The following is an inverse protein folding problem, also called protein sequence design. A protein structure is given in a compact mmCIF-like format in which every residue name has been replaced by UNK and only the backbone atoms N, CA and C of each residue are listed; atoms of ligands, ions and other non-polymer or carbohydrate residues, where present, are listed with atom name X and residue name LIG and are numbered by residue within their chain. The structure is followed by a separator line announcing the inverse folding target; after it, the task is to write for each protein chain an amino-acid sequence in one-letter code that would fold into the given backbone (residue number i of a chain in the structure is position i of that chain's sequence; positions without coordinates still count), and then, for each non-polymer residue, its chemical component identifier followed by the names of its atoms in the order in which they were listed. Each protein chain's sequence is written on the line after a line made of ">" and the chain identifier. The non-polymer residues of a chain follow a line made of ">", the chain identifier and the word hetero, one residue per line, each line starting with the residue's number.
data_IF_215746252476
#
_entry.id   IF_215746252476
#
_cell.length_a   1.000
_cell.length_b   1.000
_cell.length_c   1.000
_cell.angle_alpha   90.00
_cell.angle_beta   90.00
_cell.angle_gamma   90.00
#
_symmetry.space_group_name_H-M   'P 1'
#
loop_
_entity.id
_entity.type
_entity.pdbx_description
1 polymer ?
#
# COMPACT_ATOMS: atom_id res chain seq x y z
N UNK A 1 0.62 -7.40 23.98
CA UNK A 1 -0.08 -6.11 22.56
C UNK A 1 -1.12 -6.84 21.79
N UNK A 2 -0.96 -8.00 21.33
CA UNK A 2 -1.79 -8.28 20.39
C UNK A 2 -3.42 -8.32 20.46
N UNK A 3 -3.38 -8.81 22.01
CA UNK A 3 -4.81 -8.93 22.94
C UNK A 3 -5.74 -7.51 22.52
N UNK A 4 -4.67 -6.34 22.55
CA UNK A 4 -5.23 -5.07 22.87
C UNK A 4 -5.64 -4.61 21.16
N UNK A 5 -4.89 -4.84 20.06
CA UNK A 5 -5.50 -4.47 18.70
C UNK A 5 -6.79 -5.48 18.23
N UNK A 6 -6.78 -6.68 18.77
CA UNK A 6 -8.18 -7.61 18.12
C UNK A 6 -9.20 -6.92 18.86
N UNK A 7 -9.24 -6.41 20.29
CA UNK A 7 -10.20 -6.20 20.97
C UNK A 7 -11.03 -4.29 19.94
N UNK A 8 -9.84 -3.64 19.87
CA UNK A 8 -10.10 -2.67 19.11
C UNK A 8 -10.51 -2.37 17.78
N UNK A 9 -9.77 -3.97 17.27
CA UNK A 9 -10.01 -3.89 15.27
C UNK A 9 -11.74 -4.40 15.90
N UNK A 10 -12.36 -5.04 16.61
CA UNK A 10 -13.40 -5.30 17.46
C UNK A 10 -14.25 -4.60 17.03
N UNK A 11 -14.14 -3.44 18.66
CA UNK A 11 -15.27 -2.58 18.94
C UNK A 11 -15.38 -1.62 17.51
N UNK A 12 -14.36 -1.06 16.64
CA UNK A 12 -14.54 0.00 16.07
C UNK A 12 -14.75 -0.48 14.43
N UNK A 13 -14.57 -2.08 13.94
CA UNK A 13 -14.54 -1.82 12.27
C UNK A 13 -15.65 -2.99 12.47
N UNK A 14 -16.61 -3.79 13.17
CA UNK A 14 -17.47 -4.53 13.29
C UNK A 14 -18.85 -3.95 13.56
N UNK A 15 -19.58 -3.30 13.22
CA UNK A 15 -20.38 -3.10 13.24
C UNK A 15 -21.46 -2.78 12.11
N UNK A 16 -23.05 -2.85 12.17
CA UNK A 16 -23.96 -2.77 11.21
C UNK A 16 -23.95 -1.62 10.08
N UNK A 17 -23.16 -0.67 9.64
CA UNK A 17 -22.59 0.42 8.80
C UNK A 17 -22.38 -0.89 7.51
N UNK A 18 -23.13 -0.03 6.54
CA UNK A 18 -22.91 -0.49 5.20
C UNK A 18 -21.70 -0.27 4.45
N UNK A 19 -21.01 -1.36 3.56
CA UNK A 19 -19.57 -0.91 3.51
C UNK A 19 -19.97 -0.45 2.01
N UNK A 20 -20.04 0.38 1.85
CA UNK A 20 -20.28 0.96 0.03
C UNK A 20 -19.26 0.85 -0.92
N UNK A 21 -18.22 -0.12 -0.80
CA UNK A 21 -17.00 -0.63 -1.35
C UNK A 21 -17.27 -2.09 -2.14
N UNK A 22 -17.33 -1.33 -3.76
CA UNK A 22 -17.39 -2.61 -4.59
C UNK A 22 -15.93 -3.15 -4.77
N UNK A 23 -15.53 -5.38 -4.80
CA UNK A 23 -14.73 -5.32 -4.80
C UNK A 23 -14.55 -5.96 -6.45
N UNK A 24 -13.48 -5.54 -7.02
CA UNK A 24 -13.24 -6.06 -8.41
C UNK A 24 -12.63 -6.90 -9.09
N UNK A 25 -11.22 -7.33 -8.31
CA UNK A 25 -10.18 -7.51 -8.40
C UNK A 25 -10.92 -9.32 -8.33
N UNK A 26 -10.28 -9.98 -8.63
CA UNK A 26 -10.06 -11.60 -7.87
C UNK A 26 -9.45 -11.55 -6.59
N UNK A 27 -10.32 -12.07 -5.79
CA UNK A 27 -9.75 -12.61 -4.33
C UNK A 27 -9.15 -13.61 -4.16
N UNK A 28 -8.46 -14.54 -4.85
CA UNK A 28 -7.63 -15.82 -4.93
C UNK A 28 -6.39 -15.39 -5.29
N UNK A 29 -6.31 -14.71 -6.09
CA UNK A 29 -5.21 -13.71 -7.05
C UNK A 29 -4.76 -12.73 -5.44
N UNK A 30 -5.70 -11.90 -5.07
CA UNK A 30 -5.21 -11.02 -4.29
C UNK A 30 -4.63 -11.47 -2.79
N UNK A 31 -5.32 -12.66 -2.64
CA UNK A 31 -5.19 -13.48 -1.16
C UNK A 31 -4.85 -14.67 -1.30
N UNK A 32 -3.47 -14.93 -2.23
CA UNK A 32 -3.14 -16.35 -2.54
C UNK A 32 -2.71 -17.05 -1.30
N UNK A 33 -2.42 -16.53 -0.11
CA UNK A 33 -1.65 -16.74 1.09
C UNK A 33 -3.22 -16.94 2.10
N UNK A 34 -4.31 -17.12 1.85
CA UNK A 34 -5.23 -17.56 2.60
C UNK A 34 -6.02 -18.71 2.20
N UNK A 35 -7.10 -19.34 2.68
CA UNK A 35 -8.03 -20.72 2.55
C UNK A 35 -8.99 -19.73 2.05
N UNK A 36 -9.28 -18.14 2.65
CA UNK A 36 -10.54 -17.58 2.34
C UNK A 36 -10.47 -16.58 1.27
N UNK A 37 -11.62 -17.16 0.12
CA UNK A 37 -11.29 -16.67 -1.59
C UNK A 37 -12.13 -15.21 -1.68
N UNK A 38 -12.31 -14.56 -0.61
CA UNK A 38 -12.88 -13.09 -0.61
C UNK A 38 -12.66 -12.31 0.59
N UNK A 39 -12.98 -10.85 0.54
CA UNK A 39 -12.85 -9.88 1.03
C UNK A 39 -13.52 -10.20 2.61
N UNK A 40 -13.34 -9.27 3.95
CA UNK A 40 -13.94 -10.09 4.96
C UNK A 40 -14.91 -9.14 5.50
N UNK A 41 -15.13 -8.41 4.37
CA UNK A 41 -16.88 -7.23 4.62
C UNK A 41 -17.60 -8.45 3.63
N UNK A 42 -16.80 -8.85 2.82
CA UNK A 42 -17.93 -9.88 2.12
C UNK A 42 -18.40 -11.27 2.86
N UNK A 43 -17.82 -11.56 3.72
CA UNK A 43 -17.73 -12.78 4.38
C UNK A 43 -19.28 -12.90 5.24
N UNK A 44 -20.54 -13.30 4.81
CA UNK A 44 -21.55 -13.70 5.40
C UNK A 44 -21.93 -14.07 7.04
N UNK A 45 -20.79 -14.21 7.33
CA UNK A 45 -20.64 -14.82 9.07
C UNK A 45 -20.04 -13.63 10.11
N UNK A 46 -19.48 -12.67 9.03
CA UNK A 46 -18.48 -11.70 9.85
C UNK A 46 -19.10 -10.26 9.55
N UNK A 47 -20.12 -9.32 9.92
CA UNK A 47 -20.32 -8.08 10.34
C UNK A 47 -19.47 -7.19 10.42
N UNK A 48 -18.68 -6.48 8.81
CA UNK A 48 -17.27 -5.48 8.60
C UNK A 48 -17.74 -3.95 8.65
N UNK A 49 -18.24 -3.32 8.97
CA UNK A 49 -18.87 -1.59 8.75
C UNK A 49 -17.48 -0.68 8.47
N UNK A 50 -16.21 -1.56 8.57
CA UNK A 50 -15.36 -0.40 8.38
C UNK A 50 -13.78 -1.81 8.11
N UNK A 51 -13.54 -1.86 6.49
CA UNK A 51 -12.81 -2.53 5.84
C UNK A 51 -11.68 -2.18 6.35
N UNK A 52 -10.27 -2.68 6.41
CA UNK A 52 -8.95 -2.66 6.61
C UNK A 52 -7.65 -3.30 5.72
N UNK A 53 -7.23 -2.47 4.81
CA UNK A 53 -6.58 -3.02 4.18
C UNK A 53 -5.12 -2.70 4.38
N UNK A 54 -3.87 -4.03 4.58
CA UNK A 54 -3.10 -3.37 5.15
C UNK A 54 -2.09 -4.54 4.43
N UNK A 55 -0.41 -4.02 3.94
CA UNK A 55 0.67 -4.82 3.98
C UNK A 55 1.42 -5.28 5.16
N UNK A 56 2.46 -6.47 5.12
CA UNK A 56 3.19 -6.05 6.26
C UNK A 56 4.81 -5.68 6.56
N UNK A 57 5.19 -5.24 7.72
CA UNK A 57 6.32 -4.70 7.64
C UNK A 57 7.67 -5.13 8.17
N UNK A 58 8.66 -4.75 8.22
CA UNK A 58 9.20 -5.67 9.23
C UNK A 58 9.60 -5.76 10.46
N UNK A 59 8.69 -5.21 10.98
CA UNK A 59 8.81 -5.71 12.38
C UNK A 59 7.44 -6.50 12.77
N UNK A 60 6.83 -6.66 11.49
CA UNK A 60 5.46 -7.98 11.52
C UNK A 60 6.41 -8.97 11.47
N UNK A 61 6.89 -9.30 12.81
CA UNK A 61 7.43 -10.58 12.83
C UNK A 61 7.18 -12.06 12.23
N UNK A 62 8.18 -12.60 11.23
CA UNK A 62 7.67 -13.65 10.54
C UNK A 62 7.82 -14.63 11.19
N UNK A 63 7.28 -15.64 12.24
CA UNK A 63 7.26 -16.74 12.52
C UNK A 63 7.28 -18.00 11.48
N UNK A 64 8.22 -18.93 11.36
CA UNK A 64 8.04 -20.32 11.02
C UNK A 64 8.54 -20.06 8.95
N UNK A 65 7.66 -20.33 8.15
CA UNK A 65 7.49 -20.43 6.90
C UNK A 65 6.80 -19.06 6.45
N UNK A 66 6.81 -17.92 7.29
CA UNK A 66 6.83 -16.89 6.73
C UNK A 66 5.62 -16.49 6.95
N UNK A 67 4.82 -16.51 8.30
CA UNK A 67 4.07 -16.09 8.70
C UNK A 67 3.61 -15.01 9.70
N UNK A 68 2.93 -14.29 9.86
CA UNK A 68 2.95 -13.19 10.39
C UNK A 68 1.81 -13.49 11.72
N UNK A 69 1.86 -11.74 12.41
CA UNK A 69 0.47 -11.97 13.50
C UNK A 69 -0.72 -11.33 12.21
N UNK A 70 -0.24 -10.83 11.37
CA UNK A 70 -1.26 -10.18 10.20
C UNK A 70 -2.15 -11.56 9.38
N UNK A 71 -1.09 -12.68 9.38
CA UNK A 71 -2.07 -13.24 8.82
C UNK A 71 -3.01 -14.35 9.60
N UNK A 72 -3.30 -14.46 10.90
CA UNK A 72 -3.71 -14.48 12.08
C UNK A 72 -5.14 -13.70 12.03
N UNK A 73 -4.39 -12.16 11.83
CA UNK A 73 -6.22 -10.90 11.86
C UNK A 73 -6.44 -11.50 10.93
N UNK A 74 -6.04 -11.89 9.40
CA UNK A 74 -6.74 -11.75 8.27
C UNK A 74 -7.57 -13.18 8.18
N UNK A 75 -6.90 -14.48 8.46
CA UNK A 75 -8.09 -15.61 8.62
C UNK A 75 -8.75 -15.11 9.75
N UNK A 76 -8.66 -14.55 10.34
CA UNK A 76 -9.74 -14.33 11.60
C UNK A 76 -10.87 -12.78 11.35
N UNK A 77 -10.87 -12.68 9.83
CA UNK A 77 -11.51 -11.60 9.32
C UNK A 77 -11.78 -10.40 9.88
N UNK A 78 -10.26 -10.15 10.73
CA UNK A 78 -10.68 -8.72 11.37
C UNK A 78 -9.74 -7.35 10.48
N UNK A 79 -9.05 -8.07 9.18
CA UNK A 79 -8.26 -7.10 8.27
C UNK A 79 -8.11 -7.95 6.99
N UNK A 80 -7.74 -7.46 5.73
CA UNK A 80 -7.54 -7.64 4.69
C UNK A 80 -6.01 -8.02 4.25
N UNK A 81 -5.18 -8.61 4.33
CA UNK A 81 -3.54 -8.57 4.06
C UNK A 81 -3.30 -9.20 2.73
N UNK A 82 -2.62 -7.76 2.23
CA UNK A 82 -2.50 -8.32 0.48
C UNK A 82 -1.19 -7.69 0.51
N UNK A 83 -0.47 -8.08 -1.16
CA UNK A 83 0.49 -7.64 -1.30
C UNK A 83 1.72 -8.03 -0.71
N UNK A 84 1.74 -9.65 -0.29
CA UNK A 84 2.69 -10.85 0.35
C UNK A 84 3.21 -11.26 -1.73
N UNK A 85 4.77 -11.50 -1.15
CA UNK A 85 5.47 -11.71 -1.99
C UNK A 85 5.85 -13.09 -1.82
N UNK A 86 5.50 -13.81 -2.94
CA UNK A 86 5.60 -15.77 -3.01
C UNK A 86 6.75 -15.40 -3.52
N UNK A 87 6.63 -15.79 -5.00
CA UNK A 87 8.01 -15.17 -5.78
C UNK A 87 8.51 -14.06 -5.88
N UNK A 88 10.42 -14.58 -5.41
CA UNK A 88 11.50 -13.87 -4.97
C UNK A 88 12.28 -13.42 -6.05
N UNK A 89 12.41 -14.16 -7.42
CA UNK A 89 13.17 -14.29 -8.28
C UNK A 89 12.14 -13.25 -9.53
N UNK A 90 10.96 -13.60 -10.05
CA UNK A 90 9.70 -12.52 -11.04
C UNK A 90 8.56 -12.36 -9.51
N UNK A 91 8.55 -10.94 -9.38
CA UNK A 91 7.64 -10.59 -8.37
C UNK A 91 6.30 -9.75 -9.65
N UNK A 92 5.32 -10.66 -9.29
CA UNK A 92 4.17 -10.03 -9.85
C UNK A 92 2.99 -9.58 -8.98
N UNK A 93 3.06 -8.19 -9.02
CA UNK A 93 2.18 -7.02 -7.99
C UNK A 93 0.86 -6.74 -8.93
N UNK A 94 -0.08 -7.85 -8.03
CA UNK A 94 -1.42 -7.86 -8.75
C UNK A 94 -2.13 -6.86 -7.96
N UNK A 95 -2.85 -5.70 -8.36
CA UNK A 95 -3.72 -4.54 -7.55
C UNK A 95 -5.20 -5.31 -7.26
N UNK A 96 -5.28 -4.49 -5.92
CA UNK A 96 -7.11 -4.67 -5.41
C UNK A 96 -7.28 -3.87 -6.19
N UNK A 97 -8.30 -4.35 -6.99
CA UNK A 97 -9.22 -3.04 -7.27
C UNK A 97 -10.84 -3.02 -6.88
N UNK A 98 -11.01 -1.94 -6.28
CA UNK A 98 -12.00 -1.22 -5.48
C UNK A 98 -12.76 -0.16 -6.04
N UNK A 99 -14.43 -0.26 -6.40
CA UNK A 99 -15.06 1.30 -6.40
C UNK A 99 -15.75 1.67 -5.33
N UNK A 100 -15.86 2.96 -5.77
CA UNK A 100 -16.86 3.60 -4.57
C UNK A 100 -17.80 4.44 -5.58
N UNK A 101 -19.28 4.57 -6.19
CA UNK A 101 -19.75 5.14 -7.26
C UNK A 101 -18.69 5.04 -8.27
N UNK A 102 -18.63 6.04 -8.71
CA UNK A 102 -17.31 6.97 -10.04
C UNK A 102 -16.31 6.40 -9.86
N UNK A 103 -15.58 6.30 -8.70
CA UNK A 103 -14.35 6.56 -8.46
C UNK A 103 -13.98 5.08 -8.57
N UNK A 104 -12.78 4.40 -9.20
CA UNK A 104 -12.24 3.48 -9.29
C UNK A 104 -10.45 3.33 -9.05
N UNK A 105 -10.51 2.08 -7.96
CA UNK A 105 -9.22 2.59 -7.25
C UNK A 105 -8.44 1.59 -7.23
N UNK A 106 -7.18 1.40 -8.22
CA UNK A 106 -6.13 0.10 -8.05
C UNK A 106 -5.18 0.33 -6.57
N UNK A 107 -5.28 -0.28 -6.27
CA UNK A 107 -4.45 -0.40 -4.58
C UNK A 107 -3.02 -1.56 -4.75
N UNK A 108 -1.83 -1.28 -5.34
CA UNK A 108 -0.70 -2.07 -5.30
C UNK A 108 -0.22 -2.35 -3.73
N UNK A 109 0.25 -3.22 -3.87
CA UNK A 109 1.20 -3.33 -2.18
C UNK A 109 2.11 -4.33 -2.36
N UNK A 110 3.41 -4.01 -2.06
CA UNK A 110 4.84 -4.43 -1.47
C UNK A 110 5.06 -4.24 -0.15
N UNK A 111 4.29 -5.84 0.48
CA UNK A 111 4.98 -6.10 1.84
C UNK A 111 6.21 -5.92 2.02
N UNK A 112 6.94 -5.61 3.30
CA UNK A 112 8.59 -5.31 3.52
C UNK A 112 9.00 -6.13 2.67
N UNK A 113 10.62 -6.05 2.12
CA UNK A 113 11.38 -6.67 1.77
C UNK A 113 13.02 -7.01 2.33
N UNK A 114 13.71 -7.37 2.07
CA UNK A 114 15.31 -6.63 2.17
C UNK A 114 15.52 -5.97 1.47
N UNK A 115 15.94 -4.73 2.09
CA UNK A 115 16.19 -3.54 0.89
C UNK A 115 16.99 -3.98 -0.42
N UNK A 116 18.02 -4.39 0.13
CA UNK A 116 18.98 -4.97 -1.54
C UNK A 116 18.62 -5.57 -1.98
N UNK A 117 17.60 -6.71 -1.72
CA UNK A 117 16.47 -6.98 -2.55
C UNK A 117 16.04 -6.70 -3.75
N UNK A 118 14.79 -6.27 -3.11
CA UNK A 118 13.75 -5.14 -3.92
C UNK A 118 14.52 -4.41 -4.39
N UNK A 119 15.55 -3.67 -4.16
CA UNK A 119 16.41 -3.00 -4.98
C UNK A 119 16.92 -3.39 -6.31
N UNK A 120 18.12 -4.59 -5.76
CA UNK A 120 18.36 -5.13 -7.48
C UNK A 120 16.79 -5.59 -8.47
N UNK A 121 15.79 -6.18 -7.63
CA UNK A 121 14.45 -6.74 -8.45
C UNK A 121 14.36 -5.57 -9.10
N UNK A 122 14.00 -4.30 -9.02
CA UNK A 122 13.79 -2.79 -9.50
C UNK A 122 14.61 -2.71 -10.79
N UNK A 123 16.31 -2.96 -10.46
CA UNK A 123 17.46 -2.86 -11.14
C UNK A 123 16.80 -3.84 -12.47
N UNK A 124 16.93 -4.69 -11.92
CA UNK A 124 16.98 -5.74 -13.00
C UNK A 124 15.43 -6.01 -13.82
N UNK A 125 14.61 -5.44 -13.56
CA UNK A 125 13.50 -5.28 -14.36
C UNK A 125 12.49 -6.42 -14.02
N UNK A 126 12.69 -7.52 -12.86
CA UNK A 126 11.77 -8.45 -12.47
C UNK A 126 11.08 -8.08 -11.21
N UNK A 127 10.26 -6.47 -11.78
CA UNK A 127 9.40 -6.49 -11.06
C UNK A 127 8.24 -5.88 -11.89
N UNK A 128 7.13 -6.98 -12.17
CA UNK A 128 5.82 -6.85 -12.98
C UNK A 128 4.53 -6.28 -12.48
N UNK A 129 4.29 -4.97 -12.65
CA UNK A 129 2.87 -4.38 -12.10
C UNK A 129 1.93 -4.89 -12.91
N UNK A 130 0.78 -5.79 -12.63
CA UNK A 130 -0.14 -6.39 -13.40
C UNK A 130 -1.75 -4.94 -13.40
N UNK A 131 -1.71 -4.55 -14.81
CA UNK A 131 -2.92 -3.20 -14.68
C UNK A 131 -4.23 -3.92 -15.35
N UNK A 132 -5.01 -3.63 -15.22
CA UNK A 132 -6.32 -3.77 -15.77
C UNK A 132 -6.22 -3.26 -17.26
N UNK A 133 -6.48 -4.19 -18.22
CA UNK A 133 -6.61 -3.74 -19.72
C UNK A 133 -7.48 -3.23 -19.99
N UNK A 134 -8.81 -2.89 -19.33
CA UNK A 134 -9.93 -2.09 -19.70
C UNK A 134 -9.96 -0.78 -18.77
N UNK A 135 -9.87 0.26 -19.47
CA UNK A 135 -10.19 1.56 -18.53
C UNK A 135 -8.77 1.84 -17.67
N UNK A 136 -7.61 1.16 -18.52
CA UNK A 136 -6.60 1.74 -17.81
C UNK A 136 -6.34 3.37 -17.08
N UNK A 137 -6.57 4.33 -18.20
CA UNK A 137 -6.59 5.68 -17.18
C UNK A 137 -7.59 5.97 -16.40
N UNK A 138 -8.85 5.29 -15.99
CA UNK A 138 -10.23 5.30 -15.40
C UNK A 138 -9.49 5.26 -13.95
N UNK A 139 -8.26 4.63 -13.53
CA UNK A 139 -8.03 4.03 -12.29
C UNK A 139 -7.15 4.72 -11.49
N UNK A 140 -7.20 5.72 -10.31
CA UNK A 140 -6.56 5.75 -9.21
C UNK A 140 -5.67 4.99 -8.59
N UNK A 141 -4.34 4.71 -8.76
CA UNK A 141 -2.96 3.74 -8.60
C UNK A 141 -2.70 4.41 -7.58
N UNK A 142 -2.89 3.73 -6.77
CA UNK A 142 -2.04 3.67 -4.99
C UNK A 142 -1.00 2.48 -5.19
N UNK A 143 0.01 3.07 -4.56
CA UNK A 143 1.30 2.00 -4.12
C UNK A 143 1.44 2.37 -2.85
N UNK A 144 1.21 0.96 -2.14
CA UNK A 144 1.73 0.90 -0.89
C UNK A 144 2.93 0.41 -0.56
N UNK A 145 4.05 0.61 0.09
CA UNK A 145 5.22 0.27 0.32
C UNK A 145 6.04 0.25 1.70
N UNK A 146 6.68 -0.65 2.20
CA UNK A 146 7.33 -0.61 3.63
C UNK A 146 9.16 -0.31 3.52
N UNK A 147 9.55 0.43 3.16
CA UNK A 147 11.05 0.00 2.49
C UNK A 147 11.57 1.36 3.16
N UNK A 148 13.12 1.20 3.31
CA UNK A 148 13.80 2.68 3.46
C UNK A 148 13.58 3.69 2.47
N UNK A 149 13.70 4.30 3.07
CA UNK A 149 13.43 5.55 1.74
C UNK A 149 14.62 6.57 1.63
N UNK A 150 15.63 6.96 2.57
CA UNK A 150 16.73 7.66 3.07
C UNK A 150 18.00 6.42 2.37
N UNK A 151 19.19 7.37 2.06
CA UNK A 151 20.48 5.89 2.12
C UNK A 151 20.99 5.27 3.74
N UNK A 152 20.71 4.40 3.69
CA UNK A 152 21.23 3.69 5.10
C UNK A 152 22.74 3.15 4.76
N UNK A 153 23.17 3.11 3.87
CA UNK A 153 24.43 1.86 3.62
C UNK A 153 25.18 2.71 2.87
N UNK A 154 26.39 3.24 2.92
CA UNK A 154 27.58 3.89 2.05
C UNK A 154 28.30 3.02 1.16
N UNK A 155 28.31 1.62 2.73
CA UNK A 155 28.93 0.43 2.13
C UNK A 155 28.43 -0.73 0.94
N UNK A 156 26.99 -0.92 1.47
CA UNK A 156 26.39 -1.83 0.37
C UNK A 156 25.79 -1.03 -1.03
N UNK A 157 26.17 -1.59 -2.14
CA UNK A 157 26.64 -1.08 -3.40
C UNK A 157 24.47 -0.28 -3.79
N UNK A 158 23.71 -1.17 -3.03
CA UNK A 158 22.27 -0.45 -3.58
C UNK A 158 22.02 0.78 -2.30
N UNK A 159 22.83 0.71 -1.46
CA UNK A 159 22.42 2.07 -0.22
C UNK A 159 21.76 1.43 1.11
N UNK A 160 21.03 0.25 0.56
CA UNK A 160 19.89 -0.10 1.37
C UNK A 160 18.67 0.44 1.72
N UNK A 161 18.58 0.47 0.09
CA UNK A 161 17.06 2.00 0.09
C UNK A 161 16.79 1.45 -1.17
N UNK A 162 15.42 2.03 -1.25
CA UNK A 162 14.25 1.77 -2.35
C UNK A 162 14.59 3.71 -2.71
N UNK A 163 15.35 3.80 -4.41
CA UNK A 163 15.69 4.64 -4.60
C UNK A 163 13.62 5.17 -5.55
N UNK A 164 13.67 6.57 -5.08
CA UNK A 164 12.28 6.59 -5.73
C UNK A 164 11.81 7.17 -7.22
N UNK A 165 12.86 6.48 -7.65
CA UNK A 165 13.04 6.75 -9.21
C UNK A 165 13.42 5.05 -9.80
N UNK A 166 13.10 4.82 -8.98
CA UNK A 166 12.47 3.32 -9.33
C UNK A 166 10.87 2.87 -9.15
N UNK A 167 10.57 4.10 -8.49
CA UNK A 167 8.85 3.48 -9.14
C UNK A 167 8.34 3.97 -10.23
N UNK A 168 7.47 3.07 -10.81
CA UNK A 168 7.13 3.46 -12.46
C UNK A 168 6.21 4.83 -12.26
N UNK A 169 6.29 5.76 -13.41
CA UNK A 169 5.33 6.86 -13.21
C UNK A 169 4.01 6.83 -13.27
N UNK A 170 3.28 5.79 -13.63
CA UNK A 170 1.92 5.28 -13.53
C UNK A 170 1.15 5.35 -12.17
N UNK A 171 2.01 5.16 -11.04
CA UNK A 171 1.38 5.51 -9.95
C UNK A 171 0.57 6.97 -9.49
N UNK A 172 -0.03 7.38 -9.50
CA UNK A 172 -0.76 8.94 -8.78
C UNK A 172 -0.48 8.73 -7.48
N UNK A 173 -0.13 7.84 -6.52
CA UNK A 173 -0.09 8.08 -4.88
C UNK A 173 0.84 7.05 -4.39
N UNK A 174 1.92 7.47 -3.66
CA UNK A 174 2.54 6.27 -2.92
C UNK A 174 2.61 6.51 -1.79
N UNK A 175 2.32 5.72 -1.11
CA UNK A 175 2.33 5.08 0.82
C UNK A 175 3.25 4.67 1.17
N UNK A 176 4.28 5.65 1.49
CA UNK A 176 5.28 4.85 2.54
C UNK A 176 5.83 5.02 3.90
N UNK A 177 5.29 3.48 4.09
CA UNK A 177 5.37 3.08 5.36
C UNK A 177 6.07 2.60 6.64
N UNK A 178 7.51 2.58 6.35
CA UNK A 178 8.76 2.23 6.65
C UNK A 178 9.57 2.92 7.72
N UNK A 179 8.92 4.84 6.69
CA UNK A 179 10.31 5.47 7.98
C UNK A 179 9.00 6.16 8.76
N UNK A 180 9.73 6.29 9.82
CA UNK A 180 8.68 7.34 11.22
C UNK A 180 8.74 8.02 11.06
N UNK A 181 9.49 9.40 10.07
CA UNK A 181 9.53 10.72 10.51
C UNK A 181 7.82 10.42 9.76
N UNK A 182 7.55 11.35 10.46
CA UNK A 182 6.31 12.23 10.04
C UNK A 182 6.30 13.04 8.77
N UNK A 183 5.97 13.28 7.59
CA UNK A 183 6.03 14.18 6.30
C UNK A 183 4.43 14.33 6.39
N UNK A 184 3.64 15.43 7.23
CA UNK A 184 2.36 15.77 6.75
C UNK A 184 1.81 16.37 5.59
N UNK A 185 3.00 16.85 4.69
CA UNK A 185 2.49 17.02 3.25
C UNK A 185 2.62 16.24 2.63
N UNK A 186 1.94 15.93 1.49
CA UNK A 186 2.27 14.78 0.11
C UNK A 186 3.67 15.66 -1.00
N UNK A 187 4.11 15.07 -0.88
CA UNK A 187 5.38 15.33 -1.88
C UNK A 187 5.18 15.26 -3.30
N UNK A 188 5.41 16.21 -4.35
CA UNK A 188 5.16 15.95 -5.58
C UNK A 188 6.46 15.61 -5.83
N UNK A 189 6.78 14.47 -6.13
CA UNK A 189 8.03 13.66 -6.92
C UNK A 189 7.64 13.90 -8.70
N UNK A 190 9.12 15.02 -9.25
CA UNK A 190 9.15 14.90 -10.25
C UNK A 190 9.45 13.72 -11.22
N UNK A 191 8.93 12.97 -12.12
CA UNK A 191 9.68 11.95 -13.02
C UNK A 191 10.47 12.32 -13.75
N UNK A 192 11.61 11.47 -13.65
CA UNK A 192 12.38 11.63 -14.87
C UNK A 192 12.24 11.41 -15.97
N UNK A 193 11.00 11.08 -16.56
CA UNK A 193 10.53 10.72 -17.90
C UNK A 193 10.36 12.41 -18.82
N UNK A 194 10.28 11.94 -20.38
CA UNK A 194 10.27 13.16 -20.27
C UNK A 194 8.45 14.43 -20.73
N UNK A 195 7.94 12.81 -20.15
CA UNK A 195 5.79 13.30 -20.06
C UNK A 195 5.92 13.87 -18.89
N UNK A 196 6.92 14.56 -18.07
CA UNK A 196 6.49 15.33 -16.45
C UNK A 196 5.15 15.28 -15.94
N UNK A 197 5.39 13.75 -15.72
CA UNK A 197 4.10 12.88 -14.55
C UNK A 197 4.70 13.42 -13.17
N UNK A 198 3.81 13.34 -12.09
CA UNK A 198 4.10 13.65 -11.10
C UNK A 198 3.60 13.02 -10.53
N UNK A 199 4.14 12.27 -9.17
CA UNK A 199 3.88 11.07 -8.61
C UNK A 199 3.52 11.48 -7.09
N UNK A 200 2.28 11.29 -6.69
CA UNK A 200 2.06 12.13 -4.73
C UNK A 200 2.67 11.10 -3.78
N UNK A 201 3.85 11.71 -2.94
CA UNK A 201 4.03 10.80 -2.31
C UNK A 201 3.81 11.21 -0.61
N UNK A 202 3.55 9.86 0.14
CA UNK A 202 3.00 10.47 1.42
C UNK A 202 3.44 9.35 2.20
N UNK A 203 4.06 10.22 3.50
CA UNK A 203 4.79 9.32 4.37
C UNK A 203 4.78 9.53 5.64
N UNK A 204 3.50 9.02 6.13
CA UNK A 204 2.48 9.22 7.70
C UNK A 204 3.23 9.84 8.52
N UNK A 205 4.59 8.74 8.79
CA UNK A 205 5.45 8.33 9.89
C UNK A 205 4.47 7.28 10.96
N UNK A 206 5.16 6.98 11.86
CA UNK A 206 4.66 6.01 13.03
C UNK A 206 3.77 6.54 14.11
N UNK A 207 2.94 6.36 14.45
CA UNK A 207 2.00 6.68 15.69
C UNK A 207 2.10 6.12 17.39
N UNK A 208 3.78 5.64 17.04
CA UNK A 208 4.26 5.55 18.66
C UNK A 208 5.55 6.53 18.24
N UNK A 209 5.80 7.40 19.10
CA UNK A 209 7.29 8.25 18.78
C UNK A 209 8.42 7.39 19.97
N UNK A 210 8.98 6.47 18.94
CA UNK A 210 10.27 5.66 19.43
C UNK A 210 11.57 6.45 18.71
N UNK A 211 11.67 8.03 18.10
CA UNK A 211 12.47 8.32 17.08
C UNK A 211 12.76 9.70 18.07
N UNK A 212 12.97 9.80 18.81
CA UNK A 212 13.64 11.48 19.73
C UNK A 212 15.25 11.57 18.68
N UNK A 213 14.93 11.66 17.49
CA UNK A 213 16.23 12.80 16.74
C UNK A 213 15.60 14.83 16.78
N UNK A 214 16.01 15.57 17.44
CA UNK A 214 16.39 16.50 16.76
C UNK A 214 15.47 17.46 17.33
N UNK A 215 14.76 17.04 18.19
CA UNK A 215 14.11 18.43 19.39
C UNK A 215 12.64 19.15 18.16
N UNK A 216 11.90 18.38 17.28
CA UNK A 216 10.45 18.65 17.24
C UNK A 216 9.35 17.42 17.20
N UNK A 217 8.91 17.36 18.07
CA UNK A 217 7.56 16.59 17.92
C UNK A 217 7.11 17.38 16.70
N UNK A 218 6.78 16.43 15.95
CA UNK A 218 6.20 16.53 14.60
C UNK A 218 5.09 15.39 15.11
N UNK A 219 3.89 16.21 15.19
CA UNK A 219 2.30 15.67 15.50
C UNK A 219 2.26 14.67 13.92
N UNK A 220 1.74 13.33 14.85
CA UNK A 220 1.77 12.36 13.70
C UNK A 220 0.18 12.68 13.21
N UNK A 221 -0.23 12.36 11.91
CA UNK A 221 -1.34 12.56 11.52
C UNK A 221 -1.45 11.16 10.42
N UNK A 222 -3.21 10.80 10.79
CA UNK A 222 -4.12 10.15 9.70
C UNK A 222 -4.13 10.86 8.80
N UNK A 223 -4.23 10.41 7.66
CA UNK A 223 -4.17 11.13 6.39
C UNK A 223 -6.11 10.43 5.64
N UNK A 224 -6.84 11.56 5.65
CA UNK A 224 -8.09 11.10 4.66
C UNK A 224 -7.21 11.72 3.58
N UNK A 225 -7.88 10.62 2.66
CA UNK A 225 -8.16 11.04 1.20
C UNK A 225 -9.21 11.14 0.58
N UNK A 226 -9.33 12.12 0.35
CA UNK A 226 -10.54 12.18 -0.92
C UNK A 226 -10.42 12.05 -2.30
N UNK A 227 -10.23 10.82 -3.32
CA UNK A 227 -9.80 10.74 -4.09
C UNK A 227 -11.11 11.36 -5.21
N UNK A 228 -10.67 12.76 -6.41
CA UNK A 228 -10.91 12.92 -7.27
C UNK A 228 -10.06 12.99 -8.41
N UNK A 229 -9.79 12.40 -9.68
CA UNK A 229 -8.67 12.36 -10.34
C UNK A 229 -9.03 14.28 -10.89
N UNK A 230 -8.18 14.99 -10.98
CA UNK A 230 -8.82 16.54 -11.48
C UNK A 230 -8.94 16.55 -12.95
N UNK A 231 -10.12 16.71 -13.71
CA UNK A 231 -10.02 16.83 -14.88
C UNK A 231 -8.95 17.91 -15.52
N UNK A 232 -8.62 17.44 -16.55
CA UNK A 232 -7.86 18.26 -17.48
C UNK A 232 -8.80 19.08 -18.21
N UNK A 233 -8.64 20.12 -18.01
CA UNK A 233 -9.30 21.27 -18.56
C UNK A 233 -8.28 21.60 -19.87
N UNK A 234 -7.60 21.09 -20.81
CA UNK A 234 -7.41 20.85 -21.88
C UNK A 234 -8.24 20.64 -22.87
N UNK A 235 -9.55 20.86 -22.69
CA UNK A 235 -10.06 20.67 -24.67
C UNK A 235 -10.10 22.00 -25.02
N UNK A 236 -8.85 22.12 -25.88
CA UNK A 236 -8.80 23.30 -26.77
C UNK A 236 -9.99 23.40 -27.81
N UNK A 237 -10.57 24.55 -27.59
CA UNK A 237 -11.58 25.00 -28.40
C UNK A 237 -10.99 25.06 -29.81
N UNK A 238 -11.21 24.79 -30.77
CA UNK A 238 -11.11 24.54 -32.18
C UNK A 238 -12.70 25.20 -32.62
N UNK A 239 -12.54 26.56 -33.01
CA UNK A 239 -13.33 26.92 -34.14
C UNK A 239 -12.33 25.90 -35.81
#
# INVERSE_FOLDING_TARGET
>A
MQHRVIQLLRQYCLNDREVSLEFLSDPSVNFDHSCFDRVNYEDANINIGLPIFTIHGNHDDTAGKGLTILDVLHEAGLINLFGKISDIDQIDVSPILLRKGLTRVALFGIGSQRDDRLCRAFADRNIRFLRPRAGYDDWFNILVLHQNRPIRSIHRSTGAYLPEQYIPTFFDLVIWGHEHECKPHCQYVASSDASGGRVLHSQPGLNNSHVLNQGRIVAEKCFSYQGKRPKNSNASRSH
#
